data_IF_974919990333
#
_entry.id   IF_974919990333
#
_cell.length_a   1.000
_cell.length_b   1.000
_cell.length_c   1.000
_cell.angle_alpha   90.00
_cell.angle_beta   90.00
_cell.angle_gamma   90.00
#
_symmetry.space_group_name_H-M   'P 1'
#
loop_
_entity.id
_entity.type
_entity.pdbx_description
1 polymer ?
#
# COMPACT_ATOMS: atom_id res chain seq x y z
N UNK A 1 1.60 -1.89 -9.76
CA UNK A 1 3.08 -1.83 -9.29
C UNK A 1 3.05 -0.64 -8.81
N UNK A 2 2.77 0.65 -9.26
CA UNK A 2 2.91 1.84 -8.34
C UNK A 2 3.06 1.72 -7.17
N UNK A 3 2.20 1.68 -5.84
CA UNK A 3 2.25 1.46 -4.54
C UNK A 3 3.72 0.94 -4.09
N UNK A 4 4.30 -0.39 -4.57
CA UNK A 4 5.38 -0.96 -3.89
C UNK A 4 6.44 0.09 -4.73
N UNK A 5 6.37 0.55 -5.62
CA UNK A 5 7.25 1.60 -6.66
C UNK A 5 7.40 2.84 -5.63
N UNK A 6 6.56 3.18 -4.84
CA UNK A 6 6.66 4.52 -4.35
C UNK A 6 7.11 4.05 -2.40
N UNK A 7 6.63 3.62 -2.66
CA UNK A 7 7.31 2.37 -0.60
C UNK A 7 8.44 2.27 -0.81
N UNK A 8 9.50 1.61 -2.11
CA UNK A 8 10.53 1.48 -2.01
C UNK A 8 11.39 2.54 -2.47
N UNK A 9 10.82 3.52 -2.82
CA UNK A 9 11.62 5.14 -2.97
C UNK A 9 11.97 5.84 -1.35
N UNK A 10 10.76 5.87 -0.91
CA UNK A 10 10.46 5.95 0.74
C UNK A 10 11.31 5.58 1.27
N UNK A 11 11.20 4.33 1.46
CA UNK A 11 12.26 3.60 2.38
C UNK A 11 13.69 3.36 1.98
N UNK A 12 13.93 4.18 0.68
CA UNK A 12 15.12 4.02 0.31
C UNK A 12 16.04 2.64 0.02
N UNK A 13 15.03 1.58 -0.16
CA UNK A 13 15.28 -0.13 -0.81
C UNK A 13 15.03 -0.11 -2.55
N UNK A 14 15.96 0.24 -3.09
CA UNK A 14 15.49 0.05 -4.66
C UNK A 14 15.09 -1.42 -5.15
N UNK A 15 16.22 -2.35 -4.11
CA UNK A 15 15.84 -3.97 -4.71
C UNK A 15 15.26 -4.41 -3.87
N UNK A 16 13.88 -5.24 -4.19
CA UNK A 16 12.65 -5.66 -3.26
C UNK A 16 12.64 -7.16 -3.64
N UNK A 17 12.20 -8.47 -3.52
CA UNK A 17 11.94 -9.48 -3.94
C UNK A 17 10.42 -9.85 -4.36
N UNK A 18 9.94 -10.24 -5.08
CA UNK A 18 8.42 -9.95 -5.39
C UNK A 18 7.69 -11.07 -4.60
N UNK A 19 7.17 -10.81 -4.13
CA UNK A 19 5.73 -11.59 -3.00
C UNK A 19 5.05 -12.57 -4.02
N UNK A 20 5.25 -13.52 -4.27
CA UNK A 20 4.52 -14.12 -5.39
C UNK A 20 3.27 -15.15 -4.58
N UNK A 21 2.22 -15.00 -5.50
CA UNK A 21 0.98 -15.13 -4.70
C UNK A 21 0.69 -16.48 -3.91
N UNK A 22 1.85 -17.58 -4.64
CA UNK A 22 1.72 -18.44 -3.31
C UNK A 22 2.90 -18.65 -2.18
N UNK A 23 3.65 -17.79 -2.60
CA UNK A 23 4.11 -17.28 -1.12
C UNK A 23 3.07 -16.57 0.09
N UNK A 24 1.93 -16.00 -0.74
CA UNK A 24 1.27 -14.80 0.24
C UNK A 24 0.58 -15.83 0.97
N UNK A 25 0.13 -17.17 -0.09
CA UNK A 25 -1.26 -18.02 -0.02
C UNK A 25 -0.82 -18.30 1.32
N UNK A 26 0.52 -19.13 1.14
CA UNK A 26 1.22 -19.89 2.22
C UNK A 26 1.10 -18.98 4.01
N UNK A 27 2.34 -18.16 3.78
CA UNK A 27 2.59 -17.36 4.86
C UNK A 27 1.71 -16.00 5.58
N UNK A 28 0.75 -15.69 4.61
CA UNK A 28 -0.24 -14.89 5.46
C UNK A 28 -1.14 -15.84 6.43
N UNK A 29 -1.83 -16.89 6.42
CA UNK A 29 -2.04 -17.73 7.40
C UNK A 29 -1.47 -18.55 8.33
N UNK A 30 -0.08 -19.16 7.72
CA UNK A 30 0.65 -19.76 8.68
C UNK A 30 1.64 -19.23 9.74
N UNK A 31 2.18 -17.82 8.77
CA UNK A 31 3.05 -16.39 9.92
C UNK A 31 2.46 -15.72 10.26
N UNK A 32 1.22 -14.81 9.64
CA UNK A 32 0.67 -13.72 9.75
C UNK A 32 -0.72 -14.04 10.43
N UNK A 33 -1.18 -14.97 10.79
CA UNK A 33 -2.76 -15.10 11.10
C UNK A 33 -3.25 -14.14 10.43
N UNK A 34 -3.46 -14.00 8.96
CA UNK A 34 -4.27 -13.30 8.14
C UNK A 34 -4.71 -13.75 7.14
N UNK A 35 -5.63 -13.19 6.31
CA UNK A 35 -6.20 -14.00 5.01
C UNK A 35 -5.25 -13.51 3.96
N UNK A 36 -4.87 -14.08 3.32
CA UNK A 36 -4.28 -13.57 1.90
C UNK A 36 -4.61 -13.10 1.13
N UNK A 37 -5.95 -12.98 1.07
CA UNK A 37 -7.26 -12.64 0.24
C UNK A 37 -6.59 -11.06 0.01
N UNK A 38 -7.15 -10.55 1.08
CA UNK A 38 -6.53 -9.03 2.12
C UNK A 38 -4.89 -8.70 0.73
N UNK A 39 -4.45 -9.50 0.04
CA UNK A 39 -3.02 -9.16 -0.19
C UNK A 39 -3.26 -9.44 -1.27
N UNK A 40 -3.64 -10.78 -2.06
CA UNK A 40 -3.92 -10.82 -3.30
C UNK A 40 -4.73 -9.85 -3.84
N UNK A 41 -6.06 -9.52 -3.65
CA UNK A 41 -7.52 -9.08 -4.18
C UNK A 41 -7.47 -7.70 -3.43
N UNK A 42 -8.27 -7.02 -4.48
CA UNK A 42 -8.02 -5.47 -4.35
C UNK A 42 -8.64 -4.92 -5.25
N UNK A 43 -10.03 -3.78 -4.47
CA UNK A 43 -10.73 -3.04 -5.29
C UNK A 43 -10.02 -1.50 -5.78
N UNK A 44 -10.87 -0.88 -6.80
CA UNK A 44 -10.18 0.45 -6.98
C UNK A 44 -11.06 1.18 -6.44
N UNK A 45 -11.35 2.30 -5.93
CA UNK A 45 -12.34 2.61 -4.84
C UNK A 45 -11.99 3.97 -5.08
N UNK A 46 -12.81 4.76 -5.67
CA UNK A 46 -13.02 6.13 -5.87
C UNK A 46 -14.50 6.93 -4.73
N UNK A 47 -14.09 7.73 -3.68
CA UNK A 47 -15.20 7.93 -2.65
C UNK A 47 -15.76 9.53 -3.66
N UNK A 48 -17.01 8.82 -4.10
CA UNK A 48 -18.15 9.93 -4.25
C UNK A 48 -18.38 11.04 -3.51
N UNK A 49 -18.70 10.35 -2.32
CA UNK A 49 -18.73 11.34 -1.06
C UNK A 49 -17.92 12.65 -0.66
N UNK A 50 -16.70 12.22 -0.67
CA UNK A 50 -15.55 12.54 -0.28
C UNK A 50 -15.65 14.39 -1.59
N UNK A 51 -15.74 13.89 -2.41
CA UNK A 51 -15.53 14.14 -3.40
C UNK A 51 -16.70 15.52 -3.82
N UNK A 52 -18.06 14.79 -3.04
CA UNK A 52 -19.38 16.06 -3.38
C UNK A 52 -19.05 17.06 -1.84
N UNK A 53 -18.92 16.59 -0.78
CA UNK A 53 -18.23 17.06 0.55
C UNK A 53 -17.02 18.30 0.42
N UNK A 54 -16.23 18.00 -0.91
CA UNK A 54 -15.46 18.69 -0.91
C UNK A 54 -14.12 18.93 0.12
N UNK A 55 -13.94 17.52 0.50
CA UNK A 55 -13.11 17.12 1.39
C UNK A 55 -11.61 16.98 0.72
N UNK A 56 -10.79 18.36 1.72
CA UNK A 56 -9.63 18.51 1.30
C UNK A 56 -8.45 17.19 1.80
N UNK A 57 -7.97 16.60 0.56
CA UNK A 57 -6.52 15.69 1.15
C UNK A 57 -5.48 15.98 1.89
N UNK A 58 -5.14 16.42 2.91
CA UNK A 58 -3.55 16.69 3.44
C UNK A 58 -2.54 15.90 2.80
N UNK A 59 -2.81 14.65 2.27
CA UNK A 59 -2.15 13.64 1.67
C UNK A 59 -2.75 13.26 -0.09
N UNK A 60 -3.35 14.07 -0.99
CA UNK A 60 -3.63 13.47 -2.15
C UNK A 60 -3.11 12.49 -2.93
N UNK A 61 -2.13 11.94 -2.53
CA UNK A 61 -0.67 11.21 -3.44
C UNK A 61 -0.10 10.29 -2.35
N UNK A 62 0.00 9.41 -2.77
CA UNK A 62 0.91 8.19 -2.38
C UNK A 62 2.35 8.73 -2.15
N UNK A 63 2.96 9.65 -2.82
CA UNK A 63 4.29 10.38 -2.23
C UNK A 63 4.39 11.14 -1.18
N UNK A 64 3.92 11.87 -1.34
CA UNK A 64 3.57 12.45 0.16
C UNK A 64 3.15 11.72 0.87
N UNK A 65 1.77 10.94 0.84
CA UNK A 65 1.56 10.26 2.07
C UNK A 65 2.78 9.54 2.91
N UNK A 66 3.33 8.40 2.02
CA UNK A 66 4.26 7.46 2.00
C UNK A 66 5.58 8.54 2.84
N UNK A 67 6.23 9.69 1.77
CA UNK A 67 7.32 10.51 2.51
C UNK A 67 7.22 10.93 4.18
N UNK A 68 5.57 11.12 4.44
CA UNK A 68 5.63 11.67 5.40
C UNK A 68 5.66 10.73 6.50
N UNK A 69 5.24 9.95 6.62
CA UNK A 69 5.29 8.66 7.34
C UNK A 69 6.72 7.83 7.82
N UNK A 70 7.33 7.91 6.62
CA UNK A 70 8.66 7.69 6.73
C UNK A 70 10.23 8.80 6.91
N UNK A 71 9.60 10.08 6.86
CA UNK A 71 10.63 11.22 6.63
C UNK A 71 10.86 11.58 8.52
N UNK A 72 10.00 10.86 9.55
CA UNK A 72 10.35 10.98 10.64
C UNK A 72 11.65 10.06 11.42
N UNK A 73 12.77 10.37 11.05
CA UNK A 73 14.01 9.38 11.69
C UNK A 73 14.17 10.89 12.75
#
# INVERSE_FOLDING_TARGET
AEFMRELRRAFKMPIGLPAASWMVRIGAPLLMRTDPELALYGRYCVSRRLREEEFDFSFPDLESALRDIYAKK
#
